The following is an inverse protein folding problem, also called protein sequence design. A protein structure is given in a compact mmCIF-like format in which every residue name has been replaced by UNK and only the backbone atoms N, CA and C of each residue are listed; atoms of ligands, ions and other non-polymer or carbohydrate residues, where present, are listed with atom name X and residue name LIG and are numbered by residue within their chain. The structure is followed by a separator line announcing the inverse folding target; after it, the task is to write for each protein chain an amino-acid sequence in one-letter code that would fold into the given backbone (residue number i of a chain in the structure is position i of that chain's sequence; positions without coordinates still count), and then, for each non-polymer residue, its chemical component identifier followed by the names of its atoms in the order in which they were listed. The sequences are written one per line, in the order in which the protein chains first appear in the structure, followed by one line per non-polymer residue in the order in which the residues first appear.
data_IF_496849241078
#
_entry.id   IF_496849241078
#
_cell.length_a   1.000
_cell.length_b   1.000
_cell.length_c   1.000
_cell.angle_alpha   90.00
_cell.angle_beta   90.00
_cell.angle_gamma   90.00
#
_symmetry.space_group_name_H-M   'P 1'
#
loop_
_entity.id
_entity.type
_entity.pdbx_description
1 polymer ?
#
# COMPACT_ATOMS: atom_id res chain seq x y z
N UNK A 1 9.16 14.43 -9.40
CA UNK A 1 8.10 14.56 -10.24
C UNK A 1 7.20 14.02 -9.31
N UNK A 2 6.10 14.20 -8.81
CA UNK A 2 4.92 14.26 -7.93
C UNK A 2 3.45 13.31 -9.02
N UNK A 3 3.44 12.03 -8.63
CA UNK A 3 2.69 11.65 -9.47
C UNK A 3 1.17 11.28 -8.46
N UNK A 4 0.04 11.50 -9.00
CA UNK A 4 -1.45 11.43 -7.89
C UNK A 4 -2.23 10.78 -8.91
N UNK A 5 -2.62 10.00 -8.30
CA UNK A 5 -3.97 9.01 -9.17
C UNK A 5 -5.01 9.31 -8.50
N UNK A 6 -6.26 9.18 -8.63
CA UNK A 6 -7.44 9.14 -7.95
C UNK A 6 -8.45 7.78 -8.17
N UNK A 7 -9.32 7.28 -7.82
CA UNK A 7 -9.97 6.08 -8.07
C UNK A 7 -11.14 6.48 -7.24
N UNK A 8 -12.54 6.34 -7.63
CA UNK A 8 -13.64 6.04 -7.20
C UNK A 8 -14.02 4.73 -7.06
N UNK A 9 -14.60 4.21 -5.36
CA UNK A 9 -14.51 3.25 -4.92
C UNK A 9 -16.06 3.30 -4.17
N UNK A 10 -17.02 2.73 -5.21
CA UNK A 10 -18.78 2.24 -4.39
C UNK A 10 -18.48 1.65 -3.46
N UNK A 11 -18.20 1.56 -2.05
CA UNK A 11 -18.46 1.19 -0.63
C UNK A 11 -17.63 2.27 0.60
N UNK A 12 -18.12 2.16 1.50
CA UNK A 12 -18.04 3.03 2.39
C UNK A 12 -16.64 3.28 3.15
N UNK A 13 -15.95 4.96 3.39
CA UNK A 13 -14.40 4.83 3.69
C UNK A 13 -14.29 3.78 4.81
N UNK A 14 -13.97 3.00 5.76
CA UNK A 14 -13.92 2.25 6.59
C UNK A 14 -13.30 0.73 5.81
N UNK A 15 -14.13 0.53 4.64
CA UNK A 15 -14.00 -0.29 3.98
C UNK A 15 -12.84 -0.87 3.43
N UNK A 16 -13.01 0.62 2.35
CA UNK A 16 -11.72 0.69 1.27
C UNK A 16 -10.59 0.69 2.15
N UNK A 17 -10.54 2.21 3.30
CA UNK A 17 -9.31 2.08 3.55
C UNK A 17 -8.79 0.78 4.29
N UNK A 18 -9.29 -0.32 5.02
CA UNK A 18 -8.74 -1.32 5.42
C UNK A 18 -8.66 -2.29 4.32
N UNK A 19 -9.51 -2.36 2.86
CA UNK A 19 -9.22 -3.07 2.18
C UNK A 19 -7.44 -2.78 1.56
N UNK A 20 -7.79 -1.38 1.23
CA UNK A 20 -6.46 -0.91 1.19
C UNK A 20 -4.89 -1.23 1.71
N UNK A 21 -5.07 -1.60 3.44
CA UNK A 21 -4.65 -1.70 3.99
C UNK A 21 -4.44 -3.20 4.15
N UNK A 22 -4.81 -4.41 3.52
CA UNK A 22 -5.27 -5.36 3.98
C UNK A 22 -3.98 -6.45 3.00
N UNK A 23 -2.86 -6.96 3.43
CA UNK A 23 -1.55 -7.74 3.16
C UNK A 23 -2.61 -9.06 2.31
N UNK A 24 -3.01 -9.61 2.86
CA UNK A 24 -3.78 -11.21 2.12
C UNK A 24 -4.57 -10.70 1.16
N UNK A 25 -5.49 -9.44 0.94
CA UNK A 25 -5.73 -8.56 -0.26
C UNK A 25 -4.60 -8.50 -1.31
N UNK A 26 -3.61 -7.98 -1.00
CA UNK A 26 -2.31 -7.14 -1.77
C UNK A 26 -1.91 -8.68 -2.26
N UNK A 27 -1.98 -9.39 -1.53
CA UNK A 27 -1.30 -10.83 -2.03
C UNK A 27 -1.30 -11.93 -3.00
N UNK A 28 -3.30 -11.62 -2.90
CA UNK A 28 -3.85 -12.13 -3.50
C UNK A 28 -4.24 -11.77 -4.99
N UNK A 29 -4.19 -10.27 -4.60
CA UNK A 29 -4.05 -9.07 -6.25
C UNK A 29 -2.90 -9.33 -7.08
N UNK A 30 -1.62 -9.63 -6.30
CA UNK A 30 -0.52 -9.63 -7.30
C UNK A 30 0.40 -10.63 -7.19
N UNK A 31 -0.24 -11.77 -7.03
CA UNK A 31 -0.32 -13.18 -7.03
C UNK A 31 0.50 -13.47 -8.82
N UNK A 32 -0.18 -12.72 -10.02
CA UNK A 32 0.25 -12.82 -11.23
C UNK A 32 1.77 -12.54 -11.20
N UNK A 33 2.24 -11.00 -10.69
CA UNK A 33 3.34 -10.45 -10.55
C UNK A 33 3.98 -11.07 -9.51
N UNK A 34 3.99 -11.98 -9.14
CA UNK A 34 5.23 -13.24 -8.12
C UNK A 34 5.61 -12.44 -7.22
N UNK A 35 4.72 -11.47 -6.53
CA UNK A 35 4.92 -10.12 -5.63
C UNK A 35 4.39 -11.15 -4.12
N UNK A 36 5.27 -11.46 -2.58
CA UNK A 36 4.77 -11.88 -2.14
C UNK A 36 5.62 -11.15 -1.04
N UNK A 37 5.25 -11.30 0.55
CA UNK A 37 6.35 -10.82 1.54
C UNK A 37 6.92 -11.50 2.24
N UNK A 38 8.52 -11.71 2.09
CA UNK A 38 9.20 -12.24 2.83
C UNK A 38 9.82 -12.13 4.27
N UNK A 39 9.66 -10.38 4.32
CA UNK A 39 10.01 -10.44 6.18
C UNK A 39 8.68 -9.39 6.62
N UNK A 40 8.52 -9.47 8.10
CA UNK A 40 7.74 -8.59 8.42
C UNK A 40 6.16 -9.08 8.92
N UNK A 41 5.39 -8.25 9.09
CA UNK A 41 3.57 -8.60 8.61
C UNK A 41 3.24 -9.32 7.71
N UNK A 42 2.90 -10.88 7.49
CA UNK A 42 2.38 -11.05 6.26
C UNK A 42 1.03 -11.12 6.02
N UNK A 43 0.44 -11.02 7.09
CA UNK A 43 -1.65 -11.14 7.14
C UNK A 43 -1.51 -10.30 7.68
N UNK A 44 -3.36 -10.21 7.89
CA UNK A 44 -3.98 -8.97 8.22
C UNK A 44 -3.75 -7.71 7.39
N UNK A 45 -3.79 -6.42 8.59
CA UNK A 45 -3.92 -4.99 8.11
C UNK A 45 -2.66 -4.34 8.78
N UNK A 46 -1.93 -3.53 7.94
CA UNK A 46 -0.71 -3.14 8.24
C UNK A 46 -0.74 -1.98 9.10
N UNK A 47 -0.21 -2.03 10.12
CA UNK A 47 -0.11 -1.22 11.32
C UNK A 47 1.08 -0.16 11.16
N UNK A 48 0.85 1.11 12.04
CA UNK A 48 1.85 2.23 12.22
C UNK A 48 3.34 2.08 12.72
N UNK A 49 4.49 1.80 12.18
CA UNK A 49 5.91 1.81 12.64
C UNK A 49 5.72 -0.04 11.95
N UNK A 50 4.99 -0.69 11.20
CA UNK A 50 5.34 -1.94 10.72
C UNK A 50 6.68 -1.63 9.36
N UNK A 51 7.64 -2.49 9.47
CA UNK A 51 8.29 -2.80 8.28
C UNK A 51 7.98 -3.98 7.19
N UNK A 52 7.76 -4.00 6.17
CA UNK A 52 7.71 -5.14 5.15
C UNK A 52 8.28 -5.17 4.32
N UNK A 53 8.88 -6.22 4.05
CA UNK A 53 10.01 -6.71 2.93
C UNK A 53 9.18 -7.65 1.80
N UNK A 54 8.97 -6.80 0.77
CA UNK A 54 8.18 -7.89 -0.34
C UNK A 54 9.40 -8.32 -1.65
N UNK A 55 9.30 -9.04 -1.81
CA UNK A 55 10.50 -9.45 -3.24
C UNK A 55 8.96 -9.64 -3.69
N UNK A 56 9.48 -9.07 -5.25
CA UNK A 56 9.26 -9.25 -6.64
C UNK A 56 9.86 -9.89 -7.88
N UNK A 57 9.77 -10.10 -9.29
CA UNK A 57 10.60 -10.69 -9.99
C UNK A 57 9.87 -10.11 -10.61
N UNK A 58 11.17 -9.14 -11.90
CA UNK A 58 10.93 -8.09 -12.58
C UNK A 58 11.69 -8.92 -14.31
N UNK A 59 11.27 -9.15 -14.84
CA UNK A 59 12.28 -9.73 -16.11
C UNK A 59 12.98 -10.71 -15.47
N UNK A 60 12.77 -11.56 -14.82
CA UNK A 60 13.74 -12.86 -14.27
C UNK A 60 14.29 -12.06 -13.26
N UNK A 61 14.28 -11.51 -12.74
CA UNK A 61 15.43 -10.86 -11.79
C UNK A 61 14.58 -10.31 -10.74
N UNK A 62 14.94 -11.46 -9.09
CA UNK A 62 14.43 -10.82 -7.99
C UNK A 62 14.73 -9.28 -7.59
N UNK A 63 13.66 -9.19 -7.08
CA UNK A 63 13.94 -7.43 -6.46
C UNK A 63 13.46 -7.18 -5.18
N UNK A 64 13.89 -6.81 -4.09
CA UNK A 64 13.29 -6.67 -2.90
C UNK A 64 13.24 -5.07 -2.44
N UNK A 65 12.18 -5.06 -1.91
CA UNK A 65 11.50 -3.45 -1.23
C UNK A 65 11.23 -3.90 -0.10
N UNK A 66 11.71 -2.50 0.61
CA UNK A 66 11.59 -2.98 2.23
C UNK A 66 10.90 -1.44 2.43
N UNK A 67 9.29 -1.04 2.99
CA UNK A 67 8.87 0.07 3.18
C UNK A 67 8.23 -0.55 4.48
N UNK A 68 8.36 1.02 5.26
CA UNK A 68 7.57 1.29 6.78
C UNK A 68 6.84 2.37 6.72
N UNK A 69 5.53 1.68 7.29
CA UNK A 69 4.40 2.89 7.80
C UNK A 69 4.65 3.51 8.68
N UNK A 70 4.77 5.08 7.94
CA UNK A 70 5.36 6.01 8.68
C UNK A 70 4.26 7.00 9.52
N UNK A 71 3.04 7.04 8.75
CA UNK A 71 1.34 7.46 9.55
C UNK A 71 0.69 6.88 8.87
N UNK A 72 0.10 7.07 9.75
CA UNK A 72 -1.42 6.33 9.97
C UNK A 72 -2.71 6.96 11.15
N UNK A 73 -3.72 7.21 10.21
CA UNK A 73 -4.65 8.20 10.92
C UNK A 73 -6.33 7.42 9.98
N UNK A 74 -6.61 6.38 10.72
CA UNK A 74 -7.88 5.77 10.09
C UNK A 74 -9.27 6.78 10.60
N UNK A 75 -10.00 6.60 9.31
CA UNK A 75 -10.08 5.72 8.16
C UNK A 75 -10.00 6.88 6.76
N UNK A 76 -8.81 8.04 7.26
CA UNK A 76 -8.66 8.90 6.00
C UNK A 76 -7.41 8.93 5.70
N UNK A 77 -5.94 8.23 6.36
CA UNK A 77 -4.91 8.45 5.42
C UNK A 77 -3.87 7.19 6.03
N UNK A 78 -2.92 6.63 5.26
CA UNK A 78 -1.70 6.42 5.44
C UNK A 78 -0.79 6.43 4.75
N UNK A 79 0.83 6.37 5.01
CA UNK A 79 1.58 6.87 4.56
C UNK A 79 2.70 5.81 4.73
N UNK A 80 3.08 5.37 3.57
CA UNK A 80 4.88 4.96 3.84
C UNK A 80 5.99 4.99 2.88
N UNK A 81 6.99 4.85 3.48
CA UNK A 81 8.60 4.95 2.58
C UNK A 81 8.69 3.91 2.55
N UNK A 82 10.17 4.15 1.36
CA UNK A 82 10.69 2.87 0.98
C UNK A 82 12.30 2.87 1.68
N UNK A 83 12.24 2.18 2.44
CA UNK A 83 13.57 2.17 3.17
C UNK A 83 15.21 1.26 2.39
N UNK A 84 14.45 0.59 1.26
CA UNK A 84 15.39 -0.40 0.56
C UNK A 84 14.37 -1.04 -0.57
N UNK A 85 15.08 -0.26 -1.66
CA UNK A 85 15.01 -1.08 -3.38
C UNK A 85 15.44 0.15 -4.17
N UNK A 86 15.11 -0.21 -5.42
CA UNK A 86 15.27 0.61 -6.64
C UNK A 86 14.85 2.26 -6.93
N UNK A 87 13.79 2.67 -5.88
CA UNK A 87 13.45 4.00 -5.47
C UNK A 87 13.59 4.10 -4.03
N UNK A 88 14.95 4.08 -3.39
CA UNK A 88 14.70 4.27 -1.85
C UNK A 88 14.54 5.38 -1.19
N UNK A 89 13.70 6.51 -2.17
CA UNK A 89 13.40 7.64 -1.55
C UNK A 89 11.81 7.77 -1.87
N UNK A 90 11.62 6.44 -2.33
CA UNK A 90 9.85 7.02 -2.78
C UNK A 90 9.27 7.12 -1.50
N UNK A 91 8.07 8.13 -1.31
CA UNK A 91 7.36 8.08 -0.43
C UNK A 91 6.08 8.13 -0.70
N UNK A 92 4.51 7.09 -0.09
CA UNK A 92 3.71 7.34 -0.63
C UNK A 92 2.75 7.26 0.33
N UNK A 93 1.76 8.17 -0.10
CA UNK A 93 0.87 8.65 0.46
C UNK A 93 -0.57 7.85 -0.07
N UNK A 94 -1.54 7.26 0.95
CA UNK A 94 -2.66 7.14 0.90
C UNK A 94 -3.98 7.63 1.58
N UNK A 95 -4.68 8.38 0.85
CA UNK A 95 -5.46 9.14 0.92
C UNK A 95 -6.88 9.18 0.68
N UNK A 96 -8.06 9.19 2.10
CA UNK A 96 -9.41 8.76 1.55
C UNK A 96 -10.35 9.74 1.98
N UNK A 97 -11.03 9.66 1.10
CA UNK A 97 -12.02 10.85 1.44
C UNK A 97 -13.68 10.01 1.18
N UNK A 98 -14.38 10.56 2.15
CA UNK A 98 -15.85 10.28 1.99
C UNK A 98 -16.48 10.49 1.16
N UNK A 99 -17.65 9.98 0.47
CA UNK A 99 -18.77 10.53 -0.85
C UNK A 99 -19.74 10.34 -0.20
N UNK A 100 -21.13 10.81 -0.90
CA UNK A 100 -22.09 10.52 -0.54
C UNK A 100 -22.58 8.67 -1.10
N UNK A 101 -21.75 8.45 -1.76
CA UNK A 101 -22.13 6.78 -2.09
C UNK A 101 -21.37 6.28 -2.41
N UNK A 102 -19.65 6.78 -2.02
CA UNK A 102 -18.70 5.92 -1.83
C UNK A 102 -17.35 6.64 -1.26
N UNK A 103 -16.43 5.99 -1.77
CA UNK A 103 -14.55 6.85 -1.48
C UNK A 103 -14.19 7.03 -2.57
N UNK A 104 -13.34 8.66 -2.31
CA UNK A 104 -12.63 8.71 -3.46
C UNK A 104 -11.11 8.36 -2.68
N UNK A 105 -10.43 7.87 -3.24
CA UNK A 105 -8.69 7.20 -2.86
C UNK A 105 -8.15 7.76 -3.97
N UNK A 106 -7.09 8.85 -3.10
CA UNK A 106 -5.98 9.46 -3.80
C UNK A 106 -4.70 9.01 -3.44
N UNK A 107 -3.96 8.93 -4.41
CA UNK A 107 -2.41 7.96 -4.10
C UNK A 107 -1.93 8.77 -4.28
N UNK A 108 -0.74 9.02 -4.01
CA UNK A 108 0.55 10.14 -4.29
C UNK A 108 1.94 9.59 -3.80
N UNK A 109 2.75 9.44 -5.35
CA UNK A 109 3.83 9.20 -5.20
C UNK A 109 4.91 10.39 -5.10
#
# INVERSE_FOLDING_TARGET
MILKLETIINAPIEVVFDAARNLDLHQKANKKSSERIIDGRKHGLIELGDIITWEARHFGVKQKLRVEVVKLKAPYLFEDKMLQGAFKYLFHSHQFEALNFGTKMIDVF
#
